data_IF_777184405930
#
_entry.id   IF_777184405930
#
_cell.length_a   1.000
_cell.length_b   1.000
_cell.length_c   1.000
_cell.angle_alpha   90.00
_cell.angle_beta   90.00
_cell.angle_gamma   90.00
#
_symmetry.space_group_name_H-M   'P 1'
#
loop_
_entity.id
_entity.type
_entity.pdbx_description
1 polymer ?
#
# COMPACT_ATOMS: atom_id res chain seq x y z
N UNK A 1 -12.37 12.46 19.35
CA UNK A 1 -11.11 12.57 19.67
C UNK A 1 -10.81 11.04 19.15
N UNK A 2 -10.94 10.20 20.21
CA UNK A 2 -10.63 9.01 19.79
C UNK A 2 -10.70 8.13 17.93
N UNK A 3 -11.60 8.66 17.36
CA UNK A 3 -11.48 7.98 16.06
C UNK A 3 -10.32 8.33 15.09
N UNK A 4 -9.93 10.25 15.66
CA UNK A 4 -8.80 10.64 14.49
C UNK A 4 -7.31 9.81 14.82
N UNK A 5 -6.99 9.28 16.32
CA UNK A 5 -5.82 8.39 16.76
C UNK A 5 -5.90 7.26 15.87
N UNK A 6 -7.11 6.65 15.75
CA UNK A 6 -7.18 5.10 15.13
C UNK A 6 -6.87 4.91 14.11
N UNK A 7 -7.19 6.39 13.01
CA UNK A 7 -6.75 6.20 11.55
C UNK A 7 -5.75 7.03 11.29
N UNK A 8 -4.84 7.81 12.09
CA UNK A 8 -3.33 8.12 11.89
C UNK A 8 -2.50 6.39 12.07
N UNK A 9 -3.15 6.09 13.08
CA UNK A 9 -2.23 4.41 13.42
C UNK A 9 -2.46 3.62 12.20
N UNK A 10 -3.47 3.75 11.88
CA UNK A 10 -4.40 2.79 10.46
C UNK A 10 -3.32 2.72 9.34
N UNK A 11 -2.83 4.30 8.80
CA UNK A 11 -2.65 5.06 7.90
C UNK A 11 -0.88 4.36 8.12
N UNK A 12 -0.15 4.89 9.22
CA UNK A 12 0.91 4.30 9.92
C UNK A 12 1.31 2.56 9.81
N UNK A 13 0.09 2.49 10.18
CA UNK A 13 0.59 0.63 10.04
C UNK A 13 0.06 0.36 8.46
N UNK A 14 -0.60 0.84 7.61
CA UNK A 14 -0.35 0.21 6.14
C UNK A 14 1.09 0.91 5.28
N UNK A 15 1.26 2.19 5.48
CA UNK A 15 2.45 2.97 4.93
C UNK A 15 3.93 1.52 5.58
N UNK A 16 3.64 1.66 6.77
CA UNK A 16 4.65 0.32 7.06
C UNK A 16 4.27 -1.06 6.80
N UNK A 17 3.37 -1.18 6.46
CA UNK A 17 3.71 -2.86 5.79
C UNK A 17 3.74 -2.52 4.69
N UNK A 18 3.73 -1.71 3.47
CA UNK A 18 3.99 -1.75 2.27
C UNK A 18 5.49 -1.64 2.31
N UNK A 19 6.34 -0.83 3.05
CA UNK A 19 7.78 -0.44 3.43
C UNK A 19 8.40 -2.34 3.92
N UNK A 20 7.70 -2.79 4.65
CA UNK A 20 8.41 -4.21 5.28
C UNK A 20 7.91 -5.04 3.94
N UNK A 21 6.55 -4.97 3.12
CA UNK A 21 7.04 -5.52 1.86
C UNK A 21 7.79 -5.32 0.86
N UNK A 22 8.48 -4.15 1.00
CA UNK A 22 9.52 -3.85 -0.19
C UNK A 22 10.77 -4.68 0.52
N UNK A 23 11.01 -4.20 1.74
CA UNK A 23 11.96 -4.90 2.24
C UNK A 23 11.95 -6.60 1.95
N UNK A 24 11.54 -7.26 2.22
CA UNK A 24 11.16 -8.00 1.81
C UNK A 24 11.12 -8.74 0.67
N UNK A 25 10.99 -8.07 -0.42
CA UNK A 25 11.09 -8.09 -1.85
C UNK A 25 12.65 -7.84 -1.87
N UNK A 26 13.42 -6.85 -1.43
CA UNK A 26 14.73 -6.70 -1.63
C UNK A 26 15.58 -7.70 -1.33
N UNK A 27 15.18 -7.96 0.23
CA UNK A 27 15.82 -9.48 0.55
C UNK A 27 15.82 -10.77 0.21
N UNK A 28 14.61 -11.05 -0.73
CA UNK A 28 14.06 -12.03 -1.76
C UNK A 28 14.70 -12.49 -2.92
N UNK A 29 14.78 -10.66 -3.34
CA UNK A 29 16.05 -10.79 -4.42
C UNK A 29 17.03 -10.70 -4.67
N UNK A 30 17.46 -10.15 -3.50
CA UNK A 30 18.88 -10.79 -3.18
C UNK A 30 19.48 -12.20 -2.79
N UNK A 31 18.40 -13.06 -2.36
CA UNK A 31 18.90 -14.26 -1.75
C UNK A 31 17.69 -15.48 -2.95
N UNK A 32 17.51 -14.79 -4.08
CA UNK A 32 17.57 -15.19 -5.35
C UNK A 32 15.90 -16.03 -5.36
N UNK A 33 14.98 -15.84 -4.15
CA UNK A 33 13.59 -16.53 -3.77
C UNK A 33 12.97 -15.63 -4.36
N UNK A 34 13.24 -14.58 -5.00
CA UNK A 34 12.00 -13.47 -5.78
C UNK A 34 12.50 -13.14 -7.10
N UNK A 35 12.03 -13.54 -8.37
CA UNK A 35 12.49 -13.07 -9.63
C UNK A 35 12.31 -11.35 -9.72
N UNK A 36 13.22 -11.00 -10.37
CA UNK A 36 12.72 -9.52 -10.65
C UNK A 36 11.62 -9.49 -11.44
N UNK A 37 11.05 -10.51 -12.33
CA UNK A 37 9.32 -10.37 -12.82
C UNK A 37 8.49 -10.28 -11.89
N UNK A 38 8.70 -11.03 -11.09
CA UNK A 38 7.71 -10.87 -9.08
C UNK A 38 7.84 -9.33 -9.09
N UNK A 39 9.12 -8.95 -8.84
CA UNK A 39 9.29 -7.74 -8.22
C UNK A 39 8.92 -6.73 -9.11
N UNK A 40 8.88 -7.17 -9.82
CA UNK A 40 8.09 -5.55 -11.23
C UNK A 40 6.81 -5.85 -10.95
N UNK A 41 6.22 -6.83 -10.84
CA UNK A 41 4.88 -6.85 -10.87
C UNK A 41 4.17 -6.50 -9.26
N UNK A 42 4.96 -6.61 -8.00
CA UNK A 42 4.98 -6.16 -6.73
C UNK A 42 4.74 -4.17 -6.80
N UNK A 43 6.07 -3.67 -7.52
CA UNK A 43 6.58 -2.52 -7.51
C UNK A 43 5.20 -1.57 -8.49
N UNK A 44 4.86 -1.98 -9.39
CA UNK A 44 4.05 -1.74 -9.97
C UNK A 44 2.65 -1.45 -9.10
N UNK A 45 2.22 -2.72 -8.65
CA UNK A 45 0.60 -2.40 -7.32
C UNK A 45 1.12 -1.25 -6.24
N UNK A 46 2.43 -0.92 -5.86
CA UNK A 46 3.00 -0.10 -4.47
C UNK A 46 2.59 0.83 -5.63
N UNK A 47 2.92 1.33 -7.08
CA UNK A 47 2.85 2.95 -7.72
C UNK A 47 1.58 2.76 -7.97
N UNK A 48 0.72 2.01 -8.11
CA UNK A 48 -0.95 2.38 -8.44
C UNK A 48 -1.66 2.80 -7.42
N UNK A 49 -0.91 2.42 -5.82
CA UNK A 49 -1.51 2.71 -4.67
C UNK A 49 -1.35 4.42 -4.41
N UNK A 50 0.55 4.33 -4.60
CA UNK A 50 0.99 5.95 -4.40
C UNK A 50 -0.11 7.03 -5.34
N UNK A 51 -0.06 6.90 -6.56
CA UNK A 51 -0.85 7.23 -7.51
C UNK A 51 -2.33 7.91 -6.81
N UNK A 52 -3.00 6.86 -6.10
CA UNK A 52 -4.56 6.64 -5.81
C UNK A 52 -4.59 7.32 -4.68
N UNK A 53 -3.10 7.58 -3.57
CA UNK A 53 -3.30 8.26 -2.52
C UNK A 53 -3.09 9.94 -2.93
N UNK A 54 -2.09 10.11 -3.99
CA UNK A 54 -1.99 11.51 -4.07
C UNK A 54 -3.24 12.07 -4.63
N UNK A 55 -4.12 11.34 -5.79
CA UNK A 55 -5.20 11.90 -6.26
C UNK A 55 -6.27 12.26 -5.23
N UNK A 56 -6.26 11.15 -3.85
CA UNK A 56 -7.21 11.36 -2.71
C UNK A 56 -6.84 12.54 -1.68
N UNK A 57 -5.56 12.93 -2.00
CA UNK A 57 -5.26 13.88 -1.19
C UNK A 57 -5.46 15.16 -2.15
N UNK A 58 -5.08 15.61 -3.28
CA UNK A 58 -5.88 16.54 -4.14
C UNK A 58 -7.26 16.73 -4.15
N UNK A 59 -8.34 15.57 -3.99
CA UNK A 59 -9.98 15.49 -3.96
C UNK A 59 -9.88 16.21 -2.55
N UNK A 60 -8.88 15.66 -1.85
CA UNK A 60 -9.23 16.61 -0.36
C UNK A 60 -8.65 18.32 0.22
N UNK A 61 -7.38 18.22 -0.77
CA UNK A 61 -7.02 19.99 -1.12
C UNK A 61 -8.45 20.67 -1.76
N UNK A 62 -8.74 20.11 -2.60
CA UNK A 62 -9.57 21.43 -3.05
C UNK A 62 -10.89 20.88 -2.68
N UNK A 63 -11.16 20.46 -1.71
CA UNK A 63 -12.78 20.10 -1.04
C UNK A 63 -13.83 19.22 -1.48
N UNK A 64 -13.20 18.55 -2.72
CA UNK A 64 -14.35 17.30 -3.04
C UNK A 64 -14.55 15.95 -2.49
N UNK A 65 -13.49 16.01 -0.98
CA UNK A 65 -14.11 15.19 -0.22
C UNK A 65 -13.66 15.32 0.91
N UNK A 66 -14.49 15.19 1.80
CA UNK A 66 -13.61 15.29 4.18
C UNK A 66 -12.88 14.77 3.81
N UNK A 67 -12.17 15.52 4.95
CA UNK A 67 -11.10 14.82 5.66
C UNK A 67 -10.83 13.18 5.82
N UNK A 68 -12.39 12.89 6.55
CA UNK A 68 -12.28 11.44 6.69
C UNK A 68 -12.92 10.85 5.69
N UNK A 69 -13.37 11.10 5.00
CA UNK A 69 -13.48 10.41 3.50
C UNK A 69 -12.42 10.00 3.16
N UNK A 70 -11.34 10.88 2.77
CA UNK A 70 -10.12 10.92 2.22
C UNK A 70 -9.35 9.67 2.99
N UNK A 71 -9.51 9.89 4.48
CA UNK A 71 -8.64 8.65 4.96
C UNK A 71 -9.28 7.45 4.83
N UNK A 72 -10.55 6.72 4.55
CA UNK A 72 -11.09 5.74 4.78
C UNK A 72 -11.26 5.35 3.23
N UNK A 73 -10.89 6.03 1.69
CA UNK A 73 -10.47 5.60 0.56
C UNK A 73 -9.31 5.04 0.49
N UNK A 74 -7.99 6.13 1.30
CA UNK A 74 -7.26 5.55 1.02
C UNK A 74 -6.48 4.64 2.00
N UNK A 75 -7.07 4.26 3.32
CA UNK A 75 -7.71 2.78 4.19
C UNK A 75 -7.60 1.75 2.82
N UNK A 76 -8.91 1.49 2.73
CA UNK A 76 -9.16 0.50 1.49
C UNK A 76 -8.33 0.75 0.48
N UNK A 77 -7.64 1.56 -0.22
CA UNK A 77 -7.03 1.43 -1.32
C UNK A 77 -5.78 0.86 -0.73
N UNK A 78 -4.71 1.31 0.59
CA UNK A 78 -3.75 0.13 0.88
C UNK A 78 -4.03 -0.85 1.09
N UNK A 79 -5.40 -1.63 2.22
CA UNK A 79 -5.63 -2.69 2.06
C UNK A 79 -5.65 -3.53 0.91
N UNK A 80 -6.31 -2.59 -0.64
CA UNK A 80 -6.06 -3.88 -1.51
C UNK A 80 -4.82 -4.18 -2.06
N UNK A 81 -3.72 -2.84 -2.13
CA UNK A 81 -2.52 -2.95 -2.63
C UNK A 81 -2.04 -4.12 -1.90
N UNK A 82 -2.09 -4.23 -0.46
CA UNK A 82 -1.51 -5.41 0.25
C UNK A 82 -1.77 -6.85 0.07
N UNK A 83 -3.16 -6.99 -0.14
CA UNK A 83 -4.36 -8.40 -0.18
C UNK A 83 -3.62 -8.63 -1.95
N UNK A 84 -3.52 -7.25 -2.92
CA UNK A 84 -2.84 -7.88 -4.28
C UNK A 84 -1.32 -7.95 -4.21
N UNK A 85 -0.73 -7.58 -3.48
CA UNK A 85 1.04 -8.26 -2.78
C UNK A 85 0.80 -9.89 -2.66
N UNK A 86 -0.04 -9.99 -1.24
CA UNK A 86 -0.18 -11.00 -0.76
C UNK A 86 -0.04 -11.77 -1.63
N UNK A 87 -1.00 -12.02 -2.55
CA UNK A 87 -1.37 -13.07 -3.58
C UNK A 87 -0.12 -13.27 -4.65
N UNK A 88 0.15 -12.44 -5.16
CA UNK A 88 1.39 -12.32 -6.05
C UNK A 88 2.47 -12.87 -5.75
N UNK A 89 2.91 -13.03 -4.24
CA UNK A 89 3.73 -13.68 -3.20
C UNK A 89 3.53 -15.01 -3.20
N UNK A 90 2.45 -15.40 -2.82
CA UNK A 90 1.93 -16.81 -3.01
C UNK A 90 1.90 -17.60 -3.99
N UNK A 91 1.57 -16.90 -5.15
CA UNK A 91 1.55 -17.52 -6.85
C UNK A 91 3.24 -17.83 -6.64
N UNK A 92 4.30 -17.65 -6.06
CA UNK A 92 5.85 -17.77 -5.70
C UNK A 92 6.47 -18.36 -5.12
N UNK A 93 5.96 -19.11 -3.96
CA UNK A 93 6.07 -19.95 -2.83
C UNK A 93 5.63 -21.17 -3.07
N UNK A 94 5.10 -21.41 -4.90
CA UNK A 94 4.56 -22.87 -5.12
C UNK A 94 5.86 -23.56 -5.85
#
# INVERSE_FOLDING_TARGET
MQTEDNILEFHSRISHKIYQTLDEISDGMDSGNITTRVAKKIIRKVKTFNYSREQLMEKHRTGQISLKGMKIAEGKAGQQCIHEINKIMAEVCV
#
